data_IF_430696310476
#
_entry.id   IF_430696310476
#
_cell.length_a   1.000
_cell.length_b   1.000
_cell.length_c   1.000
_cell.angle_alpha   90.00
_cell.angle_beta   90.00
_cell.angle_gamma   90.00
#
_symmetry.space_group_name_H-M   'P 1'
#
loop_
_entity.id
_entity.type
_entity.pdbx_description
1 polymer ?
#
# COMPACT_ATOMS: atom_id res chain seq x y z
N UNK A 1 -24.48 107.98 47.17
CA UNK A 1 -22.96 106.72 47.50
C UNK A 1 -23.30 106.49 46.85
N UNK A 2 -21.30 106.61 45.72
CA UNK A 2 -20.91 105.68 44.90
C UNK A 2 -20.28 104.14 45.49
N UNK A 3 -21.22 103.37 44.83
CA UNK A 3 -20.59 102.26 45.02
C UNK A 3 -19.49 101.73 44.27
N UNK A 4 -18.18 101.54 45.33
CA UNK A 4 -16.89 101.28 44.20
C UNK A 4 -17.05 99.79 43.78
N UNK A 5 -16.54 100.08 42.68
CA UNK A 5 -16.87 98.75 41.96
C UNK A 5 -15.38 97.91 42.09
N UNK A 6 -16.15 96.74 42.28
CA UNK A 6 -15.01 95.40 42.80
C UNK A 6 -13.59 95.55 41.66
N UNK A 7 -12.75 95.12 42.23
CA UNK A 7 -11.40 95.77 41.14
C UNK A 7 -11.17 93.55 41.13
N UNK A 8 -11.39 93.34 40.34
CA UNK A 8 -11.18 91.76 39.43
C UNK A 8 -10.23 91.41 38.53
N UNK A 9 -9.47 92.21 38.75
CA UNK A 9 -7.59 92.52 37.89
C UNK A 9 -6.88 91.23 38.41
N UNK A 10 -7.32 90.53 39.56
CA UNK A 10 -6.50 89.45 40.46
C UNK A 10 -6.78 88.28 40.16
N UNK A 11 -8.18 88.32 39.82
CA UNK A 11 -9.14 87.09 39.38
C UNK A 11 -8.85 87.17 38.23
N UNK A 12 -8.84 88.13 36.92
CA UNK A 12 -8.25 88.09 35.53
C UNK A 12 -7.76 87.15 35.36
N UNK A 13 -6.34 87.49 36.26
CA UNK A 13 -5.08 87.36 35.98
C UNK A 13 -5.36 85.70 36.44
N UNK A 14 -5.55 85.61 37.53
CA UNK A 14 -5.25 83.90 37.34
C UNK A 14 -6.15 83.05 36.41
N UNK A 15 -7.21 83.60 36.00
CA UNK A 15 -8.15 83.13 35.10
C UNK A 15 -7.56 83.09 33.60
N UNK A 16 -6.56 83.84 33.48
CA UNK A 16 -5.93 84.06 31.97
C UNK A 16 -4.79 83.15 32.01
N UNK A 17 -3.90 83.09 33.47
CA UNK A 17 -2.84 81.86 33.47
C UNK A 17 -3.45 80.77 33.45
N UNK A 18 -4.53 79.91 33.92
CA UNK A 18 -4.77 78.94 34.18
C UNK A 18 -5.36 78.58 32.85
N UNK A 19 -6.26 79.53 31.74
CA UNK A 19 -6.53 79.43 30.42
C UNK A 19 -5.37 79.28 29.81
N UNK A 20 -4.36 80.11 29.55
CA UNK A 20 -2.95 79.38 28.90
C UNK A 20 -2.91 78.65 29.20
N UNK A 21 -2.51 77.92 30.50
CA UNK A 21 -1.96 76.46 30.54
C UNK A 21 -2.90 75.79 30.74
N UNK A 22 -3.59 75.59 30.20
CA UNK A 22 -5.10 74.31 29.16
C UNK A 22 -4.59 74.75 28.50
N UNK A 23 -4.63 75.62 27.77
CA UNK A 23 -4.07 75.91 26.23
C UNK A 23 -2.85 74.98 25.85
N UNK A 24 -1.86 75.45 26.12
CA UNK A 24 -0.49 74.53 26.42
C UNK A 24 -0.77 72.91 26.53
N UNK A 25 -1.54 72.81 27.54
CA UNK A 25 -1.86 71.41 27.88
C UNK A 25 -2.29 70.75 27.06
N UNK A 26 -3.31 71.40 26.47
CA UNK A 26 -4.30 70.86 24.79
C UNK A 26 -3.53 70.40 24.16
N UNK A 27 -2.47 71.81 23.48
CA UNK A 27 -1.96 71.28 22.46
C UNK A 27 -0.60 70.19 22.69
N UNK A 28 0.17 69.98 23.69
CA UNK A 28 1.18 69.09 24.14
C UNK A 28 0.21 67.90 23.92
N UNK A 29 -0.85 67.57 24.69
CA UNK A 29 -1.54 66.20 24.60
C UNK A 29 -1.92 65.79 23.09
N UNK A 30 -2.06 67.07 22.36
CA UNK A 30 -2.66 66.98 20.67
C UNK A 30 -1.32 66.37 19.67
N UNK A 31 -0.29 66.84 20.24
CA UNK A 31 0.79 66.63 19.45
C UNK A 31 1.29 65.03 19.97
N UNK A 32 1.55 64.62 21.29
CA UNK A 32 1.71 63.08 21.51
C UNK A 32 0.52 62.59 21.05
N UNK A 33 -0.36 62.95 21.08
CA UNK A 33 -1.87 61.97 20.12
C UNK A 33 -1.48 61.77 18.75
N UNK A 34 -1.05 62.69 18.15
CA UNK A 34 -0.38 63.00 16.43
C UNK A 34 0.32 61.88 16.43
N UNK A 35 1.89 62.18 17.20
CA UNK A 35 2.92 60.99 17.42
C UNK A 35 2.57 59.75 17.62
N UNK A 36 1.44 59.55 18.28
CA UNK A 36 1.09 58.04 18.89
C UNK A 36 0.16 57.53 17.72
N UNK A 37 -0.64 58.26 16.92
CA UNK A 37 -1.17 58.13 16.09
C UNK A 37 -0.10 57.57 14.55
N UNK A 38 1.00 58.29 14.59
CA UNK A 38 1.72 57.99 13.46
C UNK A 38 2.34 56.78 13.84
N UNK A 39 3.14 56.19 14.91
CA UNK A 39 3.56 55.30 14.99
C UNK A 39 2.06 54.14 15.15
N UNK A 40 1.29 54.64 15.37
CA UNK A 40 0.13 53.52 15.12
C UNK A 40 0.31 52.82 13.76
N UNK A 41 -0.05 53.71 13.02
CA UNK A 41 -0.04 53.70 11.80
C UNK A 41 1.53 53.20 10.89
N UNK A 42 2.59 53.21 11.57
CA UNK A 42 3.69 52.37 11.26
C UNK A 42 3.90 51.43 11.80
N UNK A 43 3.46 50.54 12.54
CA UNK A 43 3.56 49.32 13.23
C UNK A 43 2.27 48.80 12.28
N UNK A 44 0.95 49.04 12.01
CA UNK A 44 0.10 48.58 11.27
C UNK A 44 0.27 47.66 9.81
N UNK A 45 1.43 49.08 9.16
CA UNK A 45 1.93 48.83 7.81
C UNK A 45 2.64 47.75 7.72
N UNK A 46 3.99 47.76 9.37
CA UNK A 46 4.95 46.86 9.25
C UNK A 46 4.57 45.89 9.87
N UNK A 47 3.19 45.48 10.35
CA UNK A 47 3.05 43.76 10.76
C UNK A 47 1.68 43.74 9.40
N UNK A 48 1.59 44.33 8.57
CA UNK A 48 0.81 43.82 7.21
C UNK A 48 1.73 43.77 6.38
N UNK A 49 2.87 44.11 5.88
CA UNK A 49 4.03 43.66 5.58
C UNK A 49 4.53 42.22 5.97
N UNK A 50 4.73 42.01 7.05
CA UNK A 50 5.06 40.84 7.75
C UNK A 50 4.00 40.18 7.75
N UNK A 51 2.81 39.87 7.86
CA UNK A 51 1.96 38.80 7.40
C UNK A 51 2.20 38.72 5.84
N UNK A 52 1.75 39.75 5.14
CA UNK A 52 2.06 39.25 3.68
C UNK A 52 3.36 38.08 3.16
N UNK A 53 4.60 38.87 4.16
CA UNK A 53 5.65 37.51 3.72
C UNK A 53 5.00 36.43 4.04
N UNK A 54 4.75 36.39 5.45
CA UNK A 54 5.01 35.09 5.69
C UNK A 54 3.58 34.02 5.18
N UNK A 55 2.58 34.96 4.50
CA UNK A 55 1.54 34.31 3.77
C UNK A 55 2.24 34.05 1.97
N UNK A 56 3.50 34.66 1.59
CA UNK A 56 4.00 34.43 0.78
C UNK A 56 4.68 33.09 0.84
N UNK A 57 5.75 32.88 1.98
CA UNK A 57 6.57 31.99 2.18
C UNK A 57 5.78 30.83 2.83
N UNK A 58 4.57 30.80 3.25
CA UNK A 58 3.75 29.47 3.26
C UNK A 58 3.04 29.09 2.23
N UNK A 59 2.73 30.32 1.00
CA UNK A 59 2.13 29.49 -0.53
C UNK A 59 3.65 28.75 -0.97
N UNK A 60 4.82 29.19 -0.82
CA UNK A 60 5.73 28.40 -1.27
C UNK A 60 6.24 27.24 -0.58
N UNK A 61 6.41 26.98 0.42
CA UNK A 61 6.00 25.53 1.29
C UNK A 61 5.68 25.00 0.93
N UNK A 62 3.91 25.48 0.77
CA UNK A 62 2.61 24.61 0.48
C UNK A 62 2.97 23.65 -1.32
N UNK A 63 2.99 24.81 -1.71
CA UNK A 63 3.19 24.37 -3.53
C UNK A 63 4.41 23.13 -3.36
N UNK A 64 5.59 23.66 -2.71
CA UNK A 64 6.85 22.48 -2.65
C UNK A 64 6.37 21.30 -2.09
N UNK A 65 5.36 21.56 -1.08
CA UNK A 65 4.89 20.36 -0.53
C UNK A 65 3.85 19.34 -1.24
N UNK A 66 3.12 19.98 -1.91
CA UNK A 66 2.60 19.52 -3.22
C UNK A 66 2.92 18.71 -4.03
N UNK A 67 3.76 19.41 -4.63
CA UNK A 67 4.31 19.04 -6.14
C UNK A 67 5.33 17.67 -5.74
N UNK A 68 5.88 18.09 -4.38
CA UNK A 68 7.11 16.61 -3.98
C UNK A 68 6.16 15.43 -3.79
N UNK A 69 4.93 15.73 -3.17
CA UNK A 69 4.09 14.58 -2.84
C UNK A 69 3.49 14.02 -4.22
N UNK A 70 3.31 14.61 -4.90
CA UNK A 70 2.68 14.34 -6.24
C UNK A 70 3.30 13.51 -6.82
N UNK A 71 4.75 13.61 -7.03
CA UNK A 71 5.37 13.46 -7.77
C UNK A 71 6.04 12.32 -6.82
N UNK A 72 6.01 11.43 -5.83
CA UNK A 72 6.29 10.52 -4.97
C UNK A 72 5.21 9.39 -5.20
N UNK A 73 3.54 10.37 -5.25
CA UNK A 73 2.52 9.42 -5.59
C UNK A 73 2.44 8.58 -6.72
N UNK A 74 2.96 9.74 -7.74
CA UNK A 74 2.68 9.11 -8.87
C UNK A 74 3.78 8.24 -9.61
N UNK A 75 5.40 8.59 -9.27
CA UNK A 75 6.12 7.18 -9.12
C UNK A 75 5.56 6.10 -8.24
N UNK A 76 4.88 5.85 -7.10
CA UNK A 76 4.31 4.49 -6.56
C UNK A 76 3.24 4.16 -7.40
N UNK A 77 2.20 5.18 -8.08
CA UNK A 77 1.41 4.67 -8.57
C UNK A 77 2.02 4.11 -10.11
N UNK A 78 2.57 4.57 -10.52
CA UNK A 78 3.30 4.04 -11.72
C UNK A 78 3.75 2.44 -11.80
N UNK A 79 5.01 2.82 -10.43
CA UNK A 79 5.11 1.07 -10.05
C UNK A 79 4.12 0.07 -9.32
N UNK A 80 3.31 0.22 -9.05
CA UNK A 80 1.37 -0.17 -8.64
C UNK A 80 1.27 -1.21 -10.24
N UNK A 81 0.77 0.11 -10.71
CA UNK A 81 0.15 -0.28 -11.86
C UNK A 81 1.31 -1.25 -12.63
N UNK A 82 2.27 -0.93 -13.29
CA UNK A 82 3.80 -2.07 -13.78
C UNK A 82 3.91 -3.21 -13.18
N UNK A 83 3.59 -3.71 -12.07
CA UNK A 83 3.88 -4.32 -11.20
C UNK A 83 2.80 -5.37 -11.15
N UNK A 84 1.71 -4.54 -11.68
CA UNK A 84 0.24 -5.33 -11.88
C UNK A 84 0.07 -5.82 -12.97
N UNK A 85 0.96 -5.25 -14.40
CA UNK A 85 0.80 -5.27 -15.59
C UNK A 85 1.74 -6.62 -15.91
N UNK A 86 3.20 -7.01 -14.74
CA UNK A 86 4.25 -7.69 -15.33
C UNK A 86 3.47 -8.91 -14.75
N UNK A 87 2.64 -8.93 -13.49
CA UNK A 87 1.84 -10.25 -12.98
C UNK A 87 1.21 -10.57 -13.87
N UNK A 88 0.32 -10.07 -14.45
CA UNK A 88 -0.85 -10.40 -15.47
C UNK A 88 0.31 -10.88 -16.85
N UNK A 89 0.64 -10.68 -17.13
CA UNK A 89 1.61 -11.00 -18.23
C UNK A 89 2.63 -12.70 -18.09
N UNK A 90 3.27 -12.30 -16.99
CA UNK A 90 3.58 -13.60 -16.11
C UNK A 90 2.35 -14.55 -16.39
N UNK A 91 1.30 -14.57 -15.91
CA UNK A 91 0.12 -15.45 -15.40
C UNK A 91 -0.30 -15.76 -16.84
N UNK A 92 0.20 -14.80 -18.18
CA UNK A 92 -0.49 -15.22 -19.23
C UNK A 92 0.56 -16.11 -20.35
N UNK A 93 1.69 -16.41 -19.70
CA UNK A 93 2.95 -17.13 -20.50
C UNK A 93 3.72 -16.27 -20.97
N UNK A 94 3.62 -14.98 -21.04
CA UNK A 94 5.23 -14.15 -21.39
C UNK A 94 5.69 -14.11 -21.32
N UNK A 95 7.19 -14.46 -21.77
CA UNK A 95 8.61 -15.00 -21.08
C UNK A 95 9.11 -13.38 -20.26
N UNK A 96 9.71 -13.62 -19.21
CA UNK A 96 10.46 -12.70 -18.32
C UNK A 96 10.94 -11.50 -19.22
N UNK A 97 12.02 -11.93 -20.30
CA UNK A 97 12.77 -11.46 -21.13
C UNK A 97 11.99 -10.90 -22.15
N UNK A 98 10.77 -10.78 -22.83
CA UNK A 98 9.96 -10.17 -23.56
C UNK A 98 9.43 -9.09 -22.71
N UNK A 99 8.75 -9.49 -21.34
CA UNK A 99 8.16 -8.86 -20.71
C UNK A 99 9.26 -7.88 -20.09
N UNK A 100 10.43 -7.75 -19.20
CA UNK A 100 11.55 -6.87 -19.02
C UNK A 100 12.18 -5.72 -20.37
N UNK A 101 11.89 -6.42 -21.58
CA UNK A 101 12.51 -6.00 -22.50
C UNK A 101 11.28 -4.94 -23.46
N UNK A 102 9.85 -5.13 -23.41
CA UNK A 102 8.88 -4.32 -23.78
C UNK A 102 8.18 -3.25 -22.87
N UNK A 103 8.17 -3.50 -21.58
CA UNK A 103 7.90 -2.61 -20.61
C UNK A 103 8.87 -2.13 -19.60
N UNK A 104 10.32 -2.16 -20.27
CA UNK A 104 11.78 -1.54 -19.71
C UNK A 104 11.59 -1.82 -18.40
N UNK A 105 10.91 -3.21 -17.73
CA UNK A 105 10.78 -3.60 -16.19
C UNK A 105 11.99 -3.83 -15.55
N UNK A 106 12.29 -3.03 -14.01
CA UNK A 106 13.67 -3.81 -13.97
C UNK A 106 13.60 -4.64 -13.30
N UNK A 107 15.06 -5.42 -13.37
CA UNK A 107 14.76 -7.18 -12.63
C UNK A 107 14.71 -7.59 -11.63
N UNK A 108 14.83 -6.72 -10.63
CA UNK A 108 14.27 -6.87 -9.32
C UNK A 108 12.45 -6.94 -9.14
N UNK A 109 12.00 -5.78 -9.95
CA UNK A 109 10.30 -5.95 -9.94
C UNK A 109 9.82 -7.18 -10.48
N UNK A 110 10.61 -7.99 -11.59
CA UNK A 110 10.29 -8.95 -12.08
C UNK A 110 10.62 -9.86 -10.79
N UNK A 111 11.76 -10.46 -10.58
CA UNK A 111 11.76 -11.08 -9.01
C UNK A 111 10.78 -11.02 -7.93
N UNK A 112 10.61 -9.69 -7.70
CA UNK A 112 9.36 -9.55 -6.77
C UNK A 112 8.24 -9.70 -7.51
N UNK A 113 7.80 -10.18 -8.36
CA UNK A 113 6.65 -10.23 -9.34
C UNK A 113 6.67 -12.12 -8.95
N UNK A 114 7.80 -12.68 -9.62
CA UNK A 114 7.71 -13.80 -9.53
C UNK A 114 7.34 -14.51 -8.17
N UNK A 115 8.26 -14.00 -7.38
CA UNK A 115 7.88 -14.12 -5.24
C UNK A 115 5.85 -13.82 -4.86
N UNK A 116 5.85 -12.93 -5.51
CA UNK A 116 4.40 -12.37 -5.10
C UNK A 116 3.68 -13.71 -6.00
N UNK A 117 3.68 -14.17 -6.98
CA UNK A 117 2.76 -15.13 -7.51
C UNK A 117 2.97 -16.33 -6.99
N UNK A 118 4.02 -16.66 -5.66
CA UNK A 118 4.79 -17.83 -5.52
C UNK A 118 5.19 -19.07 -5.91
N UNK A 119 5.87 -18.48 -7.27
CA UNK A 119 6.85 -19.68 -7.88
C UNK A 119 7.81 -20.17 -6.96
N UNK A 120 7.95 -21.01 -6.65
CA UNK A 120 8.37 -22.19 -5.87
C UNK A 120 9.55 -22.97 -6.58
N UNK A 121 10.59 -23.44 -5.88
CA UNK A 121 11.91 -24.31 -7.00
C UNK A 121 11.13 -25.73 -7.11
N UNK A 122 11.28 -25.85 -8.61
CA UNK A 122 11.04 -27.41 -9.16
C UNK A 122 12.43 -27.95 -9.55
N UNK A 123 12.47 -28.96 -8.48
CA UNK A 123 13.71 -29.85 -8.25
C UNK A 123 15.06 -29.06 -8.13
N UNK A 124 16.33 -28.89 -8.36
CA UNK A 124 16.89 -28.41 -8.70
C UNK A 124 17.68 -27.09 -9.46
N UNK A 125 17.11 -27.20 -10.47
CA UNK A 125 17.22 -26.18 -12.02
C UNK A 125 16.20 -24.77 -12.13
N UNK A 126 15.33 -25.53 -12.04
CA UNK A 126 13.59 -24.72 -12.58
C UNK A 126 12.86 -24.20 -11.24
N UNK A 127 11.99 -23.01 -11.74
CA UNK A 127 10.97 -22.55 -10.83
C UNK A 127 9.26 -22.92 -11.23
N UNK A 128 8.35 -23.37 -10.74
CA UNK A 128 7.47 -23.76 -10.96
C UNK A 128 6.62 -22.73 -10.39
N UNK A 129 5.14 -22.42 -11.11
CA UNK A 129 3.56 -21.97 -10.02
C UNK A 129 2.69 -23.04 -10.24
N UNK A 130 1.96 -22.93 -9.37
CA UNK A 130 0.19 -23.46 -9.43
C UNK A 130 -0.44 -22.50 -9.40
N UNK A 131 -1.62 -22.06 -10.58
CA UNK A 131 -2.50 -21.35 -10.20
C UNK A 131 -4.32 -22.16 -10.46
N UNK A 132 -5.16 -21.64 -10.10
CA UNK A 132 -6.38 -22.12 -10.27
C UNK A 132 -7.79 -21.45 -10.85
N UNK A 133 -8.29 -22.34 -11.94
CA UNK A 133 -9.57 -21.72 -12.42
C UNK A 133 -10.74 -22.93 -12.09
N UNK A 134 -11.81 -21.99 -11.09
CA UNK A 134 -12.87 -22.51 -10.02
C UNK A 134 -14.13 -22.12 -11.33
N UNK A 135 -14.97 -23.43 -11.48
CA UNK A 135 -16.11 -23.66 -11.98
C UNK A 135 -17.00 -24.62 -10.81
N UNK A 136 -17.72 -24.08 -9.81
CA UNK A 136 -18.18 -24.60 -8.59
C UNK A 136 -17.94 -26.00 -7.79
N UNK A 137 -17.88 -26.80 -8.81
CA UNK A 137 -17.59 -28.46 -8.55
C UNK A 137 -16.24 -29.05 -9.10
N UNK A 138 -15.76 -28.13 -10.42
CA UNK A 138 -15.05 -28.53 -10.71
C UNK A 138 -14.02 -27.23 -11.09
N UNK A 139 -13.18 -27.51 -12.21
CA UNK A 139 -12.13 -26.51 -12.55
C UNK A 139 -10.90 -26.65 -12.96
N UNK A 140 -10.05 -26.23 -13.05
CA UNK A 140 -8.19 -26.43 -13.74
C UNK A 140 -7.62 -26.01 -12.73
N UNK A 141 -7.11 -26.49 -12.76
CA UNK A 141 -5.17 -26.36 -12.02
C UNK A 141 -3.87 -26.30 -13.19
N UNK A 142 -3.51 -25.11 -13.40
CA UNK A 142 -2.55 -24.54 -14.38
C UNK A 142 -1.47 -24.29 -13.67
N UNK A 143 -0.79 -25.79 -13.93
CA UNK A 143 0.92 -25.48 -14.01
C UNK A 143 2.11 -24.51 -15.08
N UNK A 144 2.86 -23.89 -14.11
CA UNK A 144 3.86 -23.04 -15.16
C UNK A 144 4.84 -22.91 -14.57
N UNK A 145 5.89 -23.38 -15.73
CA UNK A 145 7.66 -23.52 -15.40
C UNK A 145 8.12 -22.98 -17.08
N UNK A 146 8.39 -21.56 -16.69
CA UNK A 146 9.46 -20.84 -17.41
C UNK A 146 8.67 -20.26 -18.90
N UNK A 147 8.17 -21.13 -20.27
CA UNK A 147 7.81 -21.25 -21.39
C UNK A 147 6.42 -21.74 -21.32
N UNK A 148 6.61 -23.32 -20.50
CA UNK A 148 5.57 -24.34 -19.88
C UNK A 148 4.43 -23.65 -19.56
N UNK A 149 3.16 -23.79 -19.88
CA UNK A 149 1.80 -23.98 -19.20
C UNK A 149 1.02 -25.12 -19.59
N UNK A 150 0.75 -25.91 -18.69
CA UNK A 150 0.03 -27.45 -18.71
C UNK A 150 -1.77 -27.08 -17.70
N UNK A 151 -2.53 -27.38 -18.44
CA UNK A 151 -3.71 -27.11 -17.79
C UNK A 151 -4.40 -29.13 -17.58
N UNK A 152 -4.95 -29.06 -16.15
CA UNK A 152 -5.21 -30.21 -15.93
C UNK A 152 -6.45 -30.03 -15.24
N UNK A 153 -7.49 -30.50 -15.68
CA UNK A 153 -9.33 -30.73 -14.98
C UNK A 153 -9.24 -31.32 -13.76
N UNK A 154 -9.52 -30.47 -12.80
CA UNK A 154 -10.18 -30.98 -11.35
C UNK A 154 -11.40 -30.89 -10.92
N UNK A 155 -11.82 -32.16 -10.16
CA UNK A 155 -13.14 -32.44 -9.72
C UNK A 155 -12.89 -32.83 -8.07
N UNK A 156 -13.99 -31.87 -7.83
CA UNK A 156 -14.75 -32.36 -6.13
C UNK A 156 -15.24 -33.71 -5.95
N UNK A 157 -14.66 -34.63 -5.07
CA UNK A 157 -15.30 -35.90 -4.91
C UNK A 157 -15.95 -36.02 -3.29
N UNK A 158 -17.29 -36.81 -3.10
CA UNK A 158 -17.92 -36.94 -2.64
C UNK A 158 -16.63 -37.66 -1.46
N UNK A 159 -16.71 -37.97 -0.17
CA UNK A 159 -16.53 -38.96 1.17
C UNK A 159 -15.37 -38.66 1.38
N UNK A 160 -14.00 -39.17 1.19
CA UNK A 160 -12.87 -39.28 1.66
C UNK A 160 -11.44 -38.70 0.73
N UNK A 161 -12.26 -38.40 -0.19
CA UNK A 161 -11.32 -37.88 -1.05
C UNK A 161 -11.72 -36.67 -1.29
N UNK A 162 -10.91 -35.17 -1.37
CA UNK A 162 -11.52 -34.10 -1.37
C UNK A 162 -11.78 -33.91 -3.22
N UNK A 163 -10.92 -34.09 -3.88
CA UNK A 163 -10.80 -33.72 -5.31
C UNK A 163 -9.52 -34.75 -6.24
N UNK A 164 -9.92 -34.73 -7.64
CA UNK A 164 -8.96 -35.46 -8.18
C UNK A 164 -8.48 -34.34 -9.45
N UNK A 165 -7.27 -34.75 -9.64
CA UNK A 165 -7.07 -33.61 -10.89
C UNK A 165 -6.72 -34.48 -11.76
N UNK A 166 -7.05 -34.80 -13.07
CA UNK A 166 -6.62 -35.37 -14.16
C UNK A 166 -5.68 -35.37 -14.73
N UNK A 167 -4.94 -36.01 -15.37
CA UNK A 167 -4.00 -36.15 -15.42
C UNK A 167 -3.04 -37.22 -16.65
N UNK A 168 -2.62 -36.67 -17.80
CA UNK A 168 -1.70 -37.25 -18.74
C UNK A 168 -1.56 -38.32 -18.26
N UNK A 169 -1.59 -40.21 -19.19
CA UNK A 169 -0.69 -41.27 -18.64
C UNK A 169 0.55 -41.37 -18.72
N UNK A 170 1.70 -42.51 -18.15
CA UNK A 170 2.76 -42.16 -18.68
C UNK A 170 2.83 -41.80 -19.94
N UNK A 171 2.45 -43.28 -20.50
CA UNK A 171 2.53 -43.48 -22.41
C UNK A 171 1.80 -41.93 -23.02
N UNK A 172 1.01 -41.57 -22.42
CA UNK A 172 -0.01 -40.36 -23.56
C UNK A 172 0.88 -38.82 -22.85
N UNK A 173 1.83 -38.92 -22.09
CA UNK A 173 2.49 -37.49 -21.23
C UNK A 173 3.07 -36.62 -22.71
N UNK A 174 4.21 -37.11 -23.05
CA UNK A 174 4.86 -36.53 -24.06
C UNK A 174 3.86 -36.41 -25.26
N UNK A 175 2.72 -36.89 -25.98
CA UNK A 175 1.97 -35.86 -27.09
C UNK A 175 1.10 -35.67 -26.69
N UNK A 176 0.55 -35.55 -25.29
CA UNK A 176 -0.14 -34.35 -25.06
C UNK A 176 0.38 -33.34 -23.68
N UNK A 177 1.81 -33.31 -23.31
CA UNK A 177 2.14 -31.77 -22.93
C UNK A 177 3.48 -31.55 -23.94
N UNK A 178 4.06 -32.31 -24.39
CA UNK A 178 5.04 -32.17 -25.21
C UNK A 178 6.59 -32.28 -24.83
N UNK A 179 6.35 -32.58 -22.90
CA UNK A 179 7.36 -33.05 -22.35
C UNK A 179 8.01 -34.38 -22.34
N UNK A 180 9.06 -34.36 -21.57
CA UNK A 180 9.47 -35.51 -21.87
C UNK A 180 9.14 -36.54 -20.40
N UNK A 181 9.27 -37.66 -20.64
CA UNK A 181 8.13 -38.57 -19.44
C UNK A 181 9.14 -38.38 -18.29
N UNK A 182 10.51 -38.12 -18.55
CA UNK A 182 11.37 -38.09 -16.51
C UNK A 182 10.74 -36.59 -16.36
N UNK A 183 10.44 -35.82 -16.98
CA UNK A 183 9.77 -34.35 -16.31
C UNK A 183 8.35 -34.72 -15.72
N UNK A 184 7.78 -35.96 -15.79
CA UNK A 184 6.16 -36.37 -15.49
C UNK A 184 6.47 -36.18 -13.58
N UNK A 185 7.09 -37.09 -13.47
CA UNK A 185 7.01 -37.29 -11.95
C UNK A 185 7.30 -36.49 -10.95
N UNK A 186 8.34 -35.10 -11.32
CA UNK A 186 8.54 -33.93 -10.91
C UNK A 186 7.76 -32.73 -10.71
N UNK A 187 6.98 -33.21 -11.71
CA UNK A 187 6.22 -31.76 -11.93
C UNK A 187 4.58 -31.92 -11.31
N UNK A 188 4.27 -33.10 -11.49
CA UNK A 188 2.88 -33.91 -11.00
C UNK A 188 3.34 -33.88 -9.44
N UNK A 189 4.28 -34.51 -9.00
CA UNK A 189 4.87 -34.07 -7.27
C UNK A 189 4.67 -32.63 -6.49
N UNK A 190 5.26 -31.48 -7.48
CA UNK A 190 4.84 -30.26 -7.15
C UNK A 190 3.50 -29.58 -7.92
N UNK A 191 3.09 -29.93 -8.29
CA UNK A 191 1.42 -29.73 -8.48
C UNK A 191 0.55 -30.50 -7.10
N UNK A 192 0.98 -31.57 -6.93
CA UNK A 192 0.53 -32.11 -5.49
C UNK A 192 0.80 -31.54 -4.50
N UNK A 193 1.90 -31.37 -4.02
CA UNK A 193 2.31 -30.45 -2.99
C UNK A 193 1.86 -29.00 -2.66
N UNK A 194 1.91 -27.92 -3.55
CA UNK A 194 0.93 -27.01 -3.79
C UNK A 194 -0.12 -26.67 -3.77
N UNK A 195 -1.08 -27.92 -4.27
CA UNK A 195 -2.10 -27.59 -3.85
C UNK A 195 -2.76 -28.18 -2.52
N UNK A 196 -2.01 -29.05 -1.84
CA UNK A 196 -1.98 -29.43 -0.72
C UNK A 196 -2.19 -27.76 0.11
N UNK A 197 -0.74 -27.53 -0.12
CA UNK A 197 -0.49 -26.23 1.40
C UNK A 197 -1.13 -24.99 1.00
N UNK A 198 -2.04 -24.71 -0.52
CA UNK A 198 -2.85 -23.54 -1.26
C UNK A 198 -4.25 -23.56 -0.88
N UNK A 199 -5.01 -25.11 -1.12
CA UNK A 199 -6.07 -25.44 -1.18
C UNK A 199 -6.48 -26.44 0.25
N UNK A 200 -5.86 -27.50 0.12
CA UNK A 200 -6.13 -28.67 1.11
C UNK A 200 -5.20 -28.72 1.98
N UNK A 201 -5.33 -27.70 3.59
CA UNK A 201 -4.45 -28.02 4.41
C UNK A 201 -4.97 -29.65 5.32
N UNK A 202 -4.01 -29.92 5.87
CA UNK A 202 -4.44 -31.80 6.42
C UNK A 202 -5.02 -32.20 5.74
N UNK A 203 -5.08 -32.65 4.46
CA UNK A 203 -5.16 -33.52 3.47
C UNK A 203 -3.43 -34.17 2.82
N UNK A 204 -3.58 -35.06 2.07
CA UNK A 204 -2.38 -35.59 1.82
C UNK A 204 -2.95 -35.91 0.35
N UNK A 205 -1.78 -35.64 -0.93
CA UNK A 205 -1.81 -36.18 -2.39
C UNK A 205 -1.35 -37.59 -2.54
N UNK A 206 -1.73 -38.52 -3.62
CA UNK A 206 -1.37 -39.79 -4.01
C UNK A 206 -1.58 -39.60 -5.63
N UNK A 207 -0.35 -39.35 -6.51
CA UNK A 207 -0.27 -39.51 -7.57
C UNK A 207 -0.51 -41.10 -8.31
N UNK A 208 -1.17 -41.16 -9.21
CA UNK A 208 -1.36 -42.22 -9.64
C UNK A 208 -1.70 -42.22 -11.46
N UNK A 209 -1.82 -43.46 -12.38
CA UNK A 209 -1.36 -43.56 -13.58
C UNK A 209 -2.09 -42.29 -14.32
N UNK A 210 -3.25 -41.86 -14.03
CA UNK A 210 -3.85 -40.60 -14.99
C UNK A 210 -4.52 -39.83 -14.04
N UNK A 211 -4.14 -39.84 -12.85
CA UNK A 211 -4.67 -38.54 -11.58
C UNK A 211 -4.23 -38.90 -10.56
N UNK A 212 -3.98 -36.94 -10.13
CA UNK A 212 -3.37 -36.85 -8.42
C UNK A 212 -4.65 -36.47 -7.58
N UNK A 213 -4.80 -37.81 -6.61
CA UNK A 213 -5.89 -37.93 -5.84
C UNK A 213 -5.70 -36.89 -4.37
N UNK A 214 -6.20 -36.81 -4.07
CA UNK A 214 -6.54 -35.41 -2.74
C UNK A 214 -7.52 -36.13 -1.60
N UNK A 215 -6.79 -36.60 -0.15
CA UNK A 215 -7.22 -37.71 0.49
C UNK A 215 -7.15 -36.96 2.02
N UNK A 216 -8.02 -37.33 2.68
CA UNK A 216 -7.70 -36.70 4.30
C UNK A 216 -6.68 -37.43 4.59
N UNK A 217 -6.17 -36.71 5.72
CA UNK A 217 -4.83 -37.76 6.58
C UNK A 217 -5.98 -37.99 7.64
N UNK A 218 -6.11 -39.55 7.12
CA UNK A 218 -7.12 -40.27 8.38
C UNK A 218 -6.51 -39.97 9.87
N UNK A 219 -7.11 -39.82 10.56
CA UNK A 219 -6.26 -39.05 12.12
C UNK A 219 -5.81 -40.82 12.42
N UNK A 220 -4.78 -40.89 12.65
CA UNK A 220 -3.77 -42.59 13.98
C UNK A 220 -5.06 -42.54 14.42
N UNK A 221 -5.67 -43.73 14.76
CA UNK A 221 -6.56 -43.65 15.91
C UNK A 221 -5.54 -44.15 17.09
N UNK A 222 -5.01 -43.11 17.63
CA UNK A 222 -4.29 -43.97 18.95
C UNK A 222 -5.03 -45.14 19.32
N UNK A 223 -4.09 -46.16 19.44
CA UNK A 223 -4.60 -47.29 19.93
C UNK A 223 -4.44 -47.33 20.97
N UNK A 224 -5.56 -47.48 21.86
CA UNK A 224 -5.88 -47.27 23.39
C UNK A 224 -5.66 -48.56 24.04
N UNK A 225 -4.13 -48.40 24.23
CA UNK A 225 -3.50 -49.64 24.81
C UNK A 225 -4.34 -50.19 25.55
N UNK A 226 -5.13 -51.32 25.90
CA UNK A 226 -5.56 -51.85 27.40
C UNK A 226 -4.39 -51.93 28.06
N UNK A 227 -4.89 -50.69 29.48
CA UNK A 227 -3.94 -51.55 30.58
C UNK A 227 -3.87 -53.23 30.69
N UNK A 228 -2.55 -53.98 30.50
CA UNK A 228 -2.10 -54.88 30.59
C UNK A 228 -2.51 -55.31 32.31
N UNK A 229 -3.66 -56.12 32.70
CA UNK A 229 -3.75 -56.33 34.06
C UNK A 229 -2.78 -57.30 34.66
N UNK A 230 -1.93 -57.08 35.40
CA UNK A 230 -0.77 -57.93 35.64
C UNK A 230 -2.02 -58.99 36.92
N UNK A 231 -1.72 -60.25 36.55
CA UNK A 231 -2.07 -61.22 37.45
C UNK A 231 -1.02 -61.64 38.37
N UNK A 232 -1.82 -61.39 39.44
CA UNK A 232 -0.95 -61.84 40.63
C UNK A 232 -0.35 -63.19 40.61
#
# INVERSE_FOLDING_TARGET
>A
MAKKQPDYTADTNVFQKSMQAALANLDKVTEDAKKAHEKAIEMQIAAKEEIHRIELEAETISRDFVDKNRKEIEARLRDDILFSMVRKLVLFGMSSNDIMKELEVPAKMMADAWNNIGFAPLGKTHVGHVAYEEEDRAGNVIFYREDIMLKFGYEFRDGLSLAFINVPKAEKWKAETGLPLDDRLPILNFIGERVIRDKAEGYKYEIQDDAINITLIKPVKKLNKKPVKKSK
#
